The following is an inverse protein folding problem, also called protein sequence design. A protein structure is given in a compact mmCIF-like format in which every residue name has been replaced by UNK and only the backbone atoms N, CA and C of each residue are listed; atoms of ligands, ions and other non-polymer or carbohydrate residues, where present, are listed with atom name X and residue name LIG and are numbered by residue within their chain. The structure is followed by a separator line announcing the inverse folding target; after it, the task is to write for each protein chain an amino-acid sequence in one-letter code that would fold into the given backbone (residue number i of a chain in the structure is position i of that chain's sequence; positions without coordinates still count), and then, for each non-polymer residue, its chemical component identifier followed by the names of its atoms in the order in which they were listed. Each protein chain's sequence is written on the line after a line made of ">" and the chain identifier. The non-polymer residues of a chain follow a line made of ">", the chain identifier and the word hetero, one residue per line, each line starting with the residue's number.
data_IF_812553672992
#
_entry.id   IF_812553672992
#
_cell.length_a   1.000
_cell.length_b   1.000
_cell.length_c   1.000
_cell.angle_alpha   90.00
_cell.angle_beta   90.00
_cell.angle_gamma   90.00
#
_symmetry.space_group_name_H-M   'P 1'
#
loop_
_entity.id
_entity.type
_entity.pdbx_description
1 polymer ?
#
# COMPACT_ATOMS: atom_id res chain seq x y z
N UNK A 1 0.28 -70.29 19.17
CA UNK A 1 1.35 -70.06 17.87
C UNK A 1 1.45 -68.80 18.46
N UNK A 2 2.96 -68.57 18.86
CA UNK A 2 3.21 -67.35 19.92
C UNK A 2 4.09 -66.47 18.35
N UNK A 3 4.10 -65.26 18.77
CA UNK A 3 4.22 -64.06 17.95
C UNK A 3 5.60 -64.28 16.72
N UNK A 4 6.61 -64.99 17.77
CA UNK A 4 8.10 -65.20 16.75
C UNK A 4 7.89 -66.08 15.34
N UNK A 5 6.63 -67.28 15.29
CA UNK A 5 7.07 -68.14 14.60
C UNK A 5 6.60 -66.98 13.05
N UNK A 6 5.81 -66.41 13.54
CA UNK A 6 5.04 -65.25 11.82
C UNK A 6 6.23 -64.51 11.65
N UNK A 7 7.23 -64.26 12.36
CA UNK A 7 8.10 -63.39 11.26
C UNK A 7 9.41 -64.47 11.22
N UNK A 8 9.52 -65.50 11.48
CA UNK A 8 10.86 -66.56 10.68
C UNK A 8 9.86 -66.49 9.01
N UNK A 9 8.51 -67.72 9.21
CA UNK A 9 7.95 -67.87 7.79
C UNK A 9 7.59 -66.66 6.94
N UNK A 10 7.76 -64.84 7.34
CA UNK A 10 7.94 -63.78 6.61
C UNK A 10 9.09 -64.03 5.82
N UNK A 11 10.37 -64.29 6.98
CA UNK A 11 11.60 -63.50 6.72
C UNK A 11 12.10 -64.83 5.42
N UNK A 12 11.48 -66.17 5.69
CA UNK A 12 11.75 -67.33 4.60
C UNK A 12 11.15 -67.19 3.31
N UNK A 13 10.22 -66.05 3.29
CA UNK A 13 9.33 -66.19 1.76
C UNK A 13 9.82 -65.35 0.90
N UNK A 14 10.54 -63.98 2.27
CA UNK A 14 11.57 -62.87 1.22
C UNK A 14 12.55 -63.44 0.75
N UNK A 15 13.22 -64.57 1.28
CA UNK A 15 14.84 -64.65 0.93
C UNK A 15 14.21 -65.85 -0.16
N UNK A 16 13.49 -66.69 -0.42
CA UNK A 16 13.12 -67.59 -1.41
C UNK A 16 12.70 -66.23 -2.87
N UNK A 17 12.04 -65.16 -2.84
CA UNK A 17 11.59 -64.08 -3.24
C UNK A 17 13.24 -63.29 -4.55
N UNK A 18 14.16 -63.41 -3.70
CA UNK A 18 15.19 -62.73 -4.02
C UNK A 18 16.04 -63.72 -4.56
N UNK A 19 16.54 -65.19 -4.35
CA UNK A 19 17.00 -66.07 -5.59
C UNK A 19 16.85 -66.09 -6.23
N UNK A 20 15.65 -65.78 -7.02
CA UNK A 20 15.30 -66.40 -8.73
C UNK A 20 14.58 -65.11 -9.47
N UNK A 21 15.59 -63.78 -9.69
CA UNK A 21 14.99 -62.75 -10.38
C UNK A 21 14.51 -63.31 -11.77
N UNK A 22 15.37 -64.38 -12.57
CA UNK A 22 15.58 -64.37 -14.17
C UNK A 22 14.27 -65.12 -14.77
N UNK A 23 13.36 -65.25 -13.71
CA UNK A 23 12.55 -65.99 -14.44
C UNK A 23 11.11 -65.16 -15.12
N UNK A 24 11.08 -63.93 -14.44
CA UNK A 24 10.10 -62.78 -14.57
C UNK A 24 10.10 -61.84 -15.80
N UNK A 25 11.63 -61.73 -16.29
CA UNK A 25 11.88 -60.85 -17.11
C UNK A 25 11.94 -61.31 -18.61
N UNK A 26 12.06 -62.32 -18.81
CA UNK A 26 11.76 -63.74 -19.90
C UNK A 26 10.49 -63.25 -20.77
N UNK A 27 9.55 -63.66 -19.61
CA UNK A 27 7.70 -63.20 -20.26
C UNK A 27 7.63 -61.77 -20.35
N UNK A 28 8.40 -60.91 -20.56
CA UNK A 28 8.05 -59.51 -19.98
C UNK A 28 8.50 -59.50 -21.63
N UNK A 29 9.74 -59.73 -22.38
CA UNK A 29 10.49 -59.23 -23.41
C UNK A 29 9.47 -59.76 -24.74
N UNK A 30 9.59 -61.34 -24.80
CA UNK A 30 8.34 -61.63 -25.48
C UNK A 30 7.27 -61.09 -25.95
N UNK A 31 6.40 -60.34 -24.70
CA UNK A 31 5.07 -59.48 -24.95
C UNK A 31 5.30 -58.32 -25.54
N UNK A 32 6.16 -57.52 -25.40
CA UNK A 32 6.82 -56.55 -25.55
C UNK A 32 7.22 -56.24 -27.17
N UNK A 33 8.05 -57.02 -27.69
CA UNK A 33 8.11 -57.29 -29.11
C UNK A 33 7.04 -57.55 -30.26
N UNK A 34 5.83 -58.07 -29.96
CA UNK A 34 4.95 -58.32 -30.43
C UNK A 34 3.43 -56.99 -30.50
N UNK A 35 4.22 -56.07 -29.96
CA UNK A 35 2.80 -54.33 -29.80
C UNK A 35 3.71 -53.22 -30.73
N UNK A 36 4.98 -54.22 -30.99
CA UNK A 36 6.07 -52.73 -32.01
C UNK A 36 6.02 -52.86 -33.33
N UNK A 37 5.41 -53.77 -33.91
CA UNK A 37 5.53 -54.00 -35.26
C UNK A 37 4.16 -53.13 -36.17
N UNK A 38 3.08 -52.02 -35.71
CA UNK A 38 2.73 -51.66 -36.09
C UNK A 38 1.64 -50.47 -35.99
N UNK A 39 2.83 -49.50 -35.87
CA UNK A 39 3.03 -47.65 -35.63
C UNK A 39 3.55 -47.53 -36.56
N UNK A 40 3.71 -47.67 -37.51
CA UNK A 40 4.18 -46.52 -38.61
C UNK A 40 3.59 -45.21 -38.97
N UNK A 41 3.46 -44.22 -38.19
CA UNK A 41 2.72 -43.17 -38.12
C UNK A 41 3.84 -41.92 -39.04
N UNK A 42 3.19 -41.28 -39.64
CA UNK A 42 4.21 -40.17 -40.12
C UNK A 42 4.56 -38.84 -39.13
N UNK A 43 5.42 -38.60 -39.47
CA UNK A 43 5.60 -37.62 -38.26
C UNK A 43 4.65 -36.31 -38.49
N UNK A 44 4.25 -36.08 -39.50
CA UNK A 44 3.04 -35.26 -39.94
C UNK A 44 1.67 -35.46 -39.19
N UNK A 45 1.12 -37.36 -39.64
CA UNK A 45 0.15 -37.62 -39.02
C UNK A 45 0.17 -37.49 -37.16
N UNK A 46 1.40 -37.08 -36.36
CA UNK A 46 1.12 -37.30 -35.17
C UNK A 46 1.38 -35.59 -34.64
N UNK A 47 1.62 -34.91 -35.46
CA UNK A 47 1.50 -33.38 -35.38
C UNK A 47 0.54 -33.05 -35.61
N UNK A 48 -0.61 -33.46 -36.67
CA UNK A 48 -1.92 -33.27 -36.64
C UNK A 48 -2.79 -33.86 -35.43
N UNK A 49 -2.35 -34.93 -35.35
CA UNK A 49 -3.03 -35.50 -33.81
C UNK A 49 -2.94 -34.49 -32.98
N UNK A 50 -2.06 -34.41 -32.63
CA UNK A 50 -1.14 -33.37 -31.18
C UNK A 50 -2.07 -32.01 -31.62
N UNK A 51 -1.58 -31.30 -32.67
CA UNK A 51 -2.54 -30.61 -32.65
C UNK A 51 -4.14 -30.14 -32.41
N UNK A 52 -4.56 -31.44 -33.09
CA UNK A 52 -6.24 -31.15 -32.81
C UNK A 52 -6.48 -31.79 -31.94
N UNK A 53 -5.63 -32.08 -30.47
CA UNK A 53 -5.90 -32.59 -29.03
C UNK A 53 -6.06 -30.84 -28.69
N UNK A 54 -4.57 -30.16 -28.88
CA UNK A 54 -4.55 -29.00 -28.55
C UNK A 54 -5.78 -28.10 -28.63
N UNK A 55 -6.08 -28.20 -29.52
CA UNK A 55 -7.04 -27.28 -30.42
C UNK A 55 -8.34 -27.72 -29.59
N UNK A 56 -8.82 -28.96 -29.26
CA UNK A 56 -9.99 -29.19 -28.62
C UNK A 56 -9.90 -28.87 -26.76
N UNK A 57 -8.30 -28.62 -26.45
CA UNK A 57 -8.65 -28.36 -25.27
C UNK A 57 -8.44 -27.15 -24.80
N UNK A 58 -8.00 -26.62 -26.01
CA UNK A 58 -8.34 -24.76 -26.10
C UNK A 58 -9.86 -24.81 -26.26
N UNK A 59 -10.02 -25.05 -27.31
CA UNK A 59 -11.98 -24.57 -26.48
C UNK A 59 -12.74 -24.80 -25.87
N UNK A 60 -12.14 -25.97 -25.13
CA UNK A 60 -12.92 -26.37 -23.87
C UNK A 60 -12.57 -25.28 -22.81
N UNK A 61 -11.16 -24.75 -22.40
CA UNK A 61 -10.83 -23.22 -21.72
C UNK A 61 -11.63 -22.53 -21.72
N UNK A 62 -11.71 -22.12 -23.49
CA UNK A 62 -12.46 -21.29 -23.52
C UNK A 62 -14.16 -20.88 -23.53
N UNK A 63 -14.47 -22.42 -23.77
CA UNK A 63 -16.17 -22.60 -23.22
C UNK A 63 -16.18 -22.25 -21.52
N UNK A 64 -15.26 -22.67 -20.88
CA UNK A 64 -15.13 -22.56 -19.63
C UNK A 64 -15.13 -20.97 -18.76
N UNK A 65 -14.20 -20.31 -19.49
CA UNK A 65 -14.14 -19.41 -19.01
C UNK A 65 -15.39 -18.09 -19.58
N UNK A 66 -15.90 -18.32 -21.07
CA UNK A 66 -16.66 -17.93 -21.18
C UNK A 66 -18.37 -17.51 -20.36
N UNK A 67 -18.65 -19.14 -19.65
CA UNK A 67 -19.33 -19.78 -18.89
C UNK A 67 -18.99 -19.12 -17.35
N UNK A 68 -17.78 -19.07 -17.19
CA UNK A 68 -17.70 -18.12 -15.83
C UNK A 68 -18.13 -16.68 -15.79
N UNK A 69 -17.97 -16.08 -17.03
CA UNK A 69 -17.61 -14.99 -16.87
C UNK A 69 -19.11 -14.48 -17.87
N UNK A 70 -19.93 -15.05 -18.02
CA UNK A 70 -21.71 -15.05 -18.21
C UNK A 70 -22.29 -15.34 -16.83
N UNK A 71 -21.33 -15.96 -16.10
CA UNK A 71 -22.26 -16.16 -14.78
C UNK A 71 -21.85 -15.26 -13.85
N UNK A 72 -20.50 -14.66 -13.65
CA UNK A 72 -20.26 -13.58 -13.36
C UNK A 72 -20.93 -12.37 -14.00
N UNK A 73 -21.00 -11.90 -14.39
CA UNK A 73 -21.84 -10.81 -15.60
C UNK A 73 -23.22 -10.96 -14.93
N UNK A 74 -24.10 -12.25 -14.90
CA UNK A 74 -25.00 -12.37 -14.57
C UNK A 74 -25.35 -12.13 -12.79
N UNK A 75 -23.94 -12.20 -12.35
CA UNK A 75 -24.61 -11.38 -10.67
C UNK A 75 -24.29 -10.18 -10.51
N UNK A 76 -22.98 -9.56 -11.35
CA UNK A 76 -23.11 -8.24 -11.21
C UNK A 76 -24.08 -7.44 -12.17
N UNK A 77 -25.07 -8.10 -12.58
CA UNK A 77 -25.99 -7.72 -13.26
C UNK A 77 -27.26 -7.97 -12.27
N UNK A 78 -27.30 -8.17 -10.68
CA UNK A 78 -28.29 -8.50 -9.84
C UNK A 78 -28.68 -6.93 -9.73
N UNK A 79 -30.03 -6.70 -9.72
CA UNK A 79 -30.17 -4.98 -9.23
C UNK A 79 -29.43 -4.69 -7.96
N UNK A 80 -29.52 -5.48 -6.80
CA UNK A 80 -28.84 -5.07 -5.47
C UNK A 80 -27.50 -5.35 -5.54
N UNK A 81 -26.61 -6.24 -6.29
CA UNK A 81 -24.98 -5.78 -6.77
C UNK A 81 -25.40 -4.45 -7.74
N UNK A 82 -26.00 -4.21 -8.54
CA UNK A 82 -25.92 -2.80 -9.13
C UNK A 82 -26.06 -1.62 -8.57
N UNK A 83 -27.12 -1.92 -7.55
CA UNK A 83 -27.96 -0.99 -6.15
C UNK A 83 -26.74 -0.46 -5.39
N UNK A 84 -25.62 -1.81 -5.05
CA UNK A 84 -24.86 -1.86 -4.14
C UNK A 84 -23.42 -0.96 -4.36
N UNK A 85 -23.42 -1.08 -5.95
CA UNK A 85 -22.08 -0.50 -6.81
C UNK A 85 -22.87 1.07 -7.57
N UNK A 86 -23.70 1.12 -7.61
CA UNK A 86 -24.53 2.40 -8.12
C UNK A 86 -24.11 3.44 -6.47
N UNK A 87 -24.34 2.73 -5.37
CA UNK A 87 -24.28 3.36 -3.51
C UNK A 87 -23.02 3.58 -3.25
N UNK A 88 -22.24 2.75 -3.86
CA UNK A 88 -20.48 2.87 -3.86
C UNK A 88 -20.29 3.91 -4.43
N UNK A 89 -20.86 4.33 -6.22
CA UNK A 89 -20.81 5.64 -7.03
C UNK A 89 -21.00 6.46 -6.43
N UNK A 90 -22.07 6.80 -5.60
CA UNK A 90 -22.76 7.89 -4.68
C UNK A 90 -22.13 7.79 -3.70
N UNK A 91 -20.61 7.59 -3.35
CA UNK A 91 -19.50 8.65 -2.25
C UNK A 91 -19.80 9.73 -2.99
N UNK A 92 -20.98 10.21 -2.11
CA UNK A 92 -20.62 11.53 -2.49
C UNK A 92 -19.38 12.72 -2.59
N UNK A 93 -19.27 13.46 -3.30
CA UNK A 93 -18.18 14.05 -3.15
C UNK A 93 -18.16 14.67 -1.59
N UNK A 94 -16.69 14.21 -1.43
CA UNK A 94 -16.52 14.32 0.36
C UNK A 94 -17.06 16.01 0.67
N UNK A 95 -17.82 16.24 1.04
CA UNK A 95 -18.26 18.48 1.30
C UNK A 95 -17.25 19.00 1.83
N UNK A 96 -17.03 18.44 3.07
CA UNK A 96 -15.55 19.06 4.06
C UNK A 96 -14.43 18.80 3.87
N UNK A 97 -13.88 18.11 3.37
CA UNK A 97 -12.62 17.32 3.23
C UNK A 97 -11.94 18.51 1.89
N UNK A 98 -12.71 18.53 0.65
CA UNK A 98 -12.44 18.97 -0.52
C UNK A 98 -12.28 20.56 -0.22
N UNK A 99 -13.73 21.47 0.73
CA UNK A 99 -13.37 22.84 1.12
C UNK A 99 -12.28 22.75 2.15
N UNK A 100 -12.47 22.39 3.07
CA UNK A 100 -11.30 22.61 3.82
C UNK A 100 -9.42 22.86 3.36
N UNK A 101 -9.11 21.67 2.32
CA UNK A 101 -7.85 21.70 1.42
C UNK A 101 -8.36 23.37 0.23
N UNK A 102 -9.59 23.72 0.09
CA UNK A 102 -9.00 24.39 -0.67
C UNK A 102 -9.45 25.79 -0.34
N UNK A 103 -10.02 25.49 0.97
CA UNK A 103 -9.61 27.00 1.79
C UNK A 103 -7.72 26.68 2.18
N UNK A 104 -7.64 26.34 2.67
CA UNK A 104 -6.24 25.65 3.79
C UNK A 104 -5.41 25.97 2.53
N UNK A 105 -5.01 26.28 1.22
CA UNK A 105 -4.26 26.59 -0.09
C UNK A 105 -4.29 27.92 -0.18
N UNK A 106 -5.24 29.20 0.07
CA UNK A 106 -5.20 30.31 0.00
C UNK A 106 -4.70 30.71 1.43
N UNK A 107 -5.52 30.24 1.80
CA UNK A 107 -4.88 30.92 4.01
C UNK A 107 -3.44 30.59 3.91
N UNK A 108 -3.31 29.39 3.80
CA UNK A 108 -1.56 29.04 3.74
C UNK A 108 -0.43 30.19 2.99
N UNK A 109 -1.60 30.84 1.92
CA UNK A 109 -0.01 31.89 1.52
C UNK A 109 -0.40 33.14 2.27
N UNK A 110 -0.79 33.88 2.86
CA UNK A 110 -0.48 34.71 4.11
C UNK A 110 0.81 34.26 5.02
N UNK A 111 0.74 33.39 5.77
CA UNK A 111 1.74 33.39 6.77
C UNK A 111 2.98 33.14 5.83
N UNK A 112 2.68 31.99 4.70
CA UNK A 112 4.04 31.66 3.77
C UNK A 112 4.72 33.20 3.16
N UNK A 113 4.11 34.21 2.60
CA UNK A 113 4.74 35.37 2.42
C UNK A 113 5.15 36.29 3.28
N UNK A 114 4.31 36.21 4.41
CA UNK A 114 4.85 37.00 5.52
C UNK A 114 6.26 36.27 6.58
N UNK A 115 6.44 34.94 6.41
CA UNK A 115 7.44 34.18 6.65
C UNK A 115 9.07 34.41 5.73
N UNK A 116 8.40 34.99 4.71
CA UNK A 116 9.49 34.89 3.26
C UNK A 116 9.78 36.58 3.34
N UNK A 117 9.23 37.12 3.62
CA UNK A 117 9.12 38.91 3.76
C UNK A 117 10.38 39.15 5.49
N UNK A 118 9.38 38.56 6.35
CA UNK A 118 10.38 38.45 7.68
C UNK A 118 11.96 37.83 7.37
N UNK A 119 12.17 36.94 6.41
CA UNK A 119 13.58 36.65 6.84
C UNK A 119 14.66 37.00 6.23
N UNK A 120 15.40 37.19 7.32
CA UNK A 120 16.57 38.52 7.46
C UNK A 120 17.42 37.71 6.40
N UNK A 121 17.90 36.32 6.51
CA UNK A 121 19.20 35.64 6.10
C UNK A 121 18.92 34.83 4.77
N UNK A 122 19.68 35.12 4.02
CA UNK A 122 19.25 33.88 2.53
C UNK A 122 19.11 32.69 3.21
N UNK A 123 19.95 31.76 4.34
CA UNK A 123 19.26 30.71 4.23
C UNK A 123 17.63 30.39 5.12
N UNK A 124 17.80 31.55 6.08
CA UNK A 124 16.38 31.82 6.68
C UNK A 124 15.06 31.21 5.22
N UNK A 125 15.55 32.78 3.82
CA UNK A 125 14.57 32.95 3.07
C UNK A 125 14.22 32.08 1.90
N UNK A 126 15.59 31.46 1.80
CA UNK A 126 15.20 29.74 1.15
C UNK A 126 14.42 28.76 1.77
N UNK A 127 14.90 28.55 3.03
CA UNK A 127 14.37 27.40 3.82
C UNK A 127 12.48 28.01 3.93
N UNK A 128 12.59 29.07 3.74
CA UNK A 128 11.11 29.57 4.29
C UNK A 128 9.90 29.54 2.41
N UNK A 129 11.01 30.02 1.53
CA UNK A 129 10.20 29.52 0.37
C UNK A 129 10.10 27.47 0.14
N UNK A 130 10.85 27.08 0.43
CA UNK A 130 10.93 25.62 0.09
C UNK A 130 9.58 25.45 1.20
N UNK A 131 9.30 25.73 2.06
CA UNK A 131 8.11 25.40 3.03
C UNK A 131 6.92 25.54 2.61
N UNK A 132 7.16 26.83 2.53
CA UNK A 132 5.81 27.51 1.84
C UNK A 132 5.36 26.43 0.34
N UNK A 133 6.52 26.74 -0.39
CA UNK A 133 6.15 25.54 -1.53
C UNK A 133 5.62 23.93 -1.15
N UNK A 134 5.99 23.49 0.01
CA UNK A 134 5.60 22.29 0.14
C UNK A 134 3.69 22.48 0.86
N UNK A 135 3.81 23.37 1.79
CA UNK A 135 2.48 23.50 2.45
C UNK A 135 1.50 24.26 1.29
N UNK A 136 1.65 24.80 0.60
CA UNK A 136 0.72 25.04 -0.72
C UNK A 136 0.77 23.81 -1.54
N UNK A 137 1.78 22.94 -2.13
CA UNK A 137 1.67 21.69 -3.13
C UNK A 137 0.46 21.29 -2.23
N UNK A 138 1.15 20.76 -1.12
CA UNK A 138 0.24 19.25 -0.30
C UNK A 138 -1.27 20.00 -0.85
N UNK A 139 -1.53 21.10 0.25
CA UNK A 139 -2.95 21.48 0.10
C UNK A 139 -3.87 21.98 -1.25
N UNK A 140 -2.80 21.99 -2.65
CA UNK A 140 -3.20 22.12 -3.71
C UNK A 140 -3.43 20.92 -3.92
N UNK A 141 -2.77 19.99 -4.09
CA UNK A 141 -3.21 17.73 -4.50
C UNK A 141 -4.16 17.89 -4.17
N UNK A 142 -4.59 18.08 -2.94
CA UNK A 142 -5.14 17.42 -1.90
C UNK A 142 -6.60 17.95 -2.05
N UNK A 143 -6.73 19.40 -2.49
CA UNK A 143 -8.21 20.49 -3.03
C UNK A 143 -8.15 19.48 -4.15
N UNK A 144 -7.63 18.94 -4.99
CA UNK A 144 -7.72 18.84 -6.61
C UNK A 144 -8.40 16.96 -6.50
N UNK A 145 -7.87 16.52 -5.57
CA UNK A 145 -8.34 14.89 -5.21
C UNK A 145 -9.52 14.90 -4.60
N UNK A 146 -9.89 16.00 -3.68
CA UNK A 146 -11.13 16.16 -2.93
C UNK A 146 -12.20 16.62 -3.40
N UNK A 147 -12.21 17.57 -4.07
CA UNK A 147 -13.40 18.46 -4.83
C UNK A 147 -13.89 17.60 -5.91
N UNK A 148 -13.95 16.31 -5.94
CA UNK A 148 -14.23 15.28 -7.01
C UNK A 148 -14.52 14.21 -5.89
N UNK A 149 -15.60 13.37 -7.00
CA UNK A 149 -15.54 11.97 -5.72
C UNK A 149 -14.04 10.83 -6.59
N UNK A 150 -13.91 10.19 -5.44
CA UNK A 150 -12.45 10.07 -5.60
C UNK A 150 -12.26 8.40 -6.51
N UNK A 151 -13.48 8.16 -7.09
CA UNK A 151 -13.56 7.03 -8.02
C UNK A 151 -13.05 8.32 -9.64
N UNK A 152 -13.33 9.03 -9.72
CA UNK A 152 -13.14 9.62 -10.71
C UNK A 152 -11.76 10.61 -10.75
N UNK A 153 -11.15 10.49 -9.96
CA UNK A 153 -9.84 11.08 -9.99
C UNK A 153 -8.59 9.92 -11.28
N UNK A 154 -8.21 10.55 -11.99
CA UNK A 154 -7.25 9.91 -12.52
C UNK A 154 -6.22 9.51 -11.48
N UNK A 155 -5.60 8.14 -11.30
CA UNK A 155 -4.82 7.22 -10.86
C UNK A 155 -3.78 8.09 -9.94
N UNK A 156 -2.90 8.62 -11.15
CA UNK A 156 -1.93 9.24 -10.82
C UNK A 156 -1.67 10.46 -9.59
N UNK A 157 -3.15 11.33 -9.62
CA UNK A 157 -3.58 12.24 -8.77
C UNK A 157 -4.11 11.55 -7.06
N UNK A 158 -4.71 10.08 -7.51
CA UNK A 158 -4.51 9.54 -6.15
C UNK A 158 -2.86 9.77 -5.47
N UNK A 159 -2.33 8.85 -6.31
CA UNK A 159 -0.99 8.76 -6.02
C UNK A 159 -0.26 9.71 -5.57
N UNK A 160 -0.43 10.81 -6.00
CA UNK A 160 0.49 12.22 -5.93
C UNK A 160 -0.53 13.03 -4.47
N UNK A 161 -1.33 12.28 -4.37
CA UNK A 161 -2.26 12.72 -2.66
C UNK A 161 -1.50 12.32 -1.64
N UNK A 162 -1.54 10.96 -2.03
CA UNK A 162 -0.88 9.75 -0.88
C UNK A 162 0.46 10.37 -0.81
N UNK A 163 1.04 10.53 -1.39
CA UNK A 163 2.54 10.60 -1.67
C UNK A 163 3.01 12.04 -1.05
N UNK A 164 2.19 13.85 -1.57
CA UNK A 164 2.63 14.65 -1.32
C UNK A 164 2.58 15.11 0.60
N UNK A 165 1.82 14.14 1.23
CA UNK A 165 2.20 14.54 3.16
C UNK A 165 3.26 13.63 3.36
N UNK A 166 4.30 12.74 2.87
CA UNK A 166 5.57 12.69 3.23
C UNK A 166 6.60 13.58 2.63
N UNK A 167 6.42 13.98 1.27
CA UNK A 167 7.59 15.29 0.97
C UNK A 167 7.07 15.93 1.81
N UNK A 168 5.78 16.98 2.53
CA UNK A 168 5.71 17.44 2.67
C UNK A 168 6.39 17.76 4.14
N UNK A 169 6.10 16.43 5.33
CA UNK A 169 7.32 16.45 6.14
C UNK A 169 8.15 16.28 5.97
N UNK A 170 9.08 15.47 4.91
CA UNK A 170 10.40 16.01 4.73
C UNK A 170 11.04 17.12 4.20
N UNK A 171 10.34 17.76 3.98
CA UNK A 171 10.51 19.61 3.23
C UNK A 171 10.90 19.90 4.69
N UNK A 172 9.56 19.91 5.34
CA UNK A 172 9.46 20.51 7.05
C UNK A 172 10.63 20.00 7.53
N UNK A 173 11.12 18.90 8.08
CA UNK A 173 12.27 18.82 8.74
C UNK A 173 13.68 19.17 7.60
N UNK A 174 13.75 19.35 6.45
CA UNK A 174 14.79 19.91 6.15
C UNK A 174 14.74 21.62 6.14
N UNK A 175 13.56 22.04 6.29
CA UNK A 175 13.37 23.66 6.51
C UNK A 175 13.66 24.00 8.32
N UNK A 176 12.73 23.75 8.88
CA UNK A 176 12.94 24.01 10.08
C UNK A 176 13.85 23.48 11.11
N UNK A 177 14.14 22.11 10.97
CA UNK A 177 14.68 21.74 11.70
C UNK A 177 16.86 21.99 11.30
N UNK A 178 16.58 22.52 10.38
CA UNK A 178 18.00 22.26 9.55
C UNK A 178 18.14 23.97 10.27
N UNK A 179 17.64 25.01 10.30
CA UNK A 179 18.22 26.12 11.13
C UNK A 179 18.39 25.89 12.63
N UNK A 180 17.78 25.27 13.26
CA UNK A 180 17.32 25.01 14.66
C UNK A 180 18.80 23.78 15.36
N UNK A 181 19.27 22.93 14.88
CA UNK A 181 19.15 21.64 15.25
C UNK A 181 20.60 21.17 14.34
N UNK A 182 21.48 22.26 13.49
CA UNK A 182 22.65 21.86 12.63
C UNK A 182 23.70 21.56 13.46
N UNK A 183 23.90 21.92 14.53
CA UNK A 183 24.92 22.22 15.76
C UNK A 183 24.78 20.90 17.03
N UNK A 184 23.17 19.95 16.79
CA UNK A 184 23.01 19.10 17.38
C UNK A 184 24.03 17.51 16.65
N UNK A 185 24.28 16.83 17.23
CA UNK A 185 25.52 15.88 16.85
C UNK A 185 24.58 15.02 16.21
N UNK A 186 23.11 14.75 16.98
CA UNK A 186 21.95 13.71 16.56
C UNK A 186 21.44 14.35 15.21
N UNK A 187 21.29 15.31 15.00
CA UNK A 187 20.64 16.00 13.90
C UNK A 187 21.27 14.78 12.23
N UNK A 188 21.97 14.68 12.02
CA UNK A 188 22.43 14.43 10.68
C UNK A 188 21.87 12.79 10.61
N UNK A 189 21.82 12.13 11.78
CA UNK A 189 21.58 10.77 11.97
C UNK A 189 20.15 10.79 12.07
N UNK A 190 19.28 11.48 12.95
CA UNK A 190 17.81 11.90 12.64
C UNK A 190 17.12 11.95 11.20
N UNK A 191 17.86 12.90 10.58
CA UNK A 191 17.65 13.49 9.15
C UNK A 191 17.73 12.51 8.28
N UNK A 192 18.84 11.73 8.04
CA UNK A 192 18.73 10.32 7.69
C UNK A 192 17.74 9.04 7.66
N UNK A 193 17.48 9.00 8.78
CA UNK A 193 16.57 7.87 9.15
C UNK A 193 15.07 8.50 8.83
N UNK A 194 14.78 10.10 8.99
CA UNK A 194 13.37 10.71 8.59
C UNK A 194 13.15 10.50 6.99
N UNK A 195 14.45 10.33 6.07
CA UNK A 195 14.68 10.33 4.62
C UNK A 195 14.61 9.48 4.29
N UNK A 196 14.79 8.26 4.65
CA UNK A 196 14.74 7.10 4.49
C UNK A 196 13.55 6.46 4.39
N UNK A 197 12.77 6.96 5.67
CA UNK A 197 11.62 6.73 6.08
C UNK A 197 10.39 7.18 4.54
N UNK A 198 10.93 8.65 4.24
CA UNK A 198 10.31 9.85 3.32
C UNK A 198 10.37 8.35 1.98
N UNK A 199 11.83 8.15 1.87
CA UNK A 199 11.42 7.64 0.65
C UNK A 199 11.01 6.12 0.30
N UNK A 200 11.14 5.82 1.45
CA UNK A 200 10.23 4.37 1.78
C UNK A 200 8.90 4.28 1.75
N UNK A 201 8.29 5.54 2.18
CA UNK A 201 7.04 6.04 1.86
C UNK A 201 6.52 6.18 0.51
N UNK A 202 7.08 7.10 0.17
CA UNK A 202 6.90 7.12 -0.99
C UNK A 202 6.80 6.23 -2.00
N UNK A 203 8.41 5.13 -2.28
CA UNK A 203 8.18 4.14 -3.18
C UNK A 203 6.51 3.41 -2.62
N UNK A 204 6.06 3.08 -1.57
CA UNK A 204 5.04 2.08 -1.17
C UNK A 204 4.06 2.97 -2.05
N UNK A 205 4.03 4.13 -2.04
CA UNK A 205 2.49 4.57 -2.42
C UNK A 205 2.24 4.84 -4.06
N UNK A 206 4.04 4.90 -4.35
CA UNK A 206 4.11 4.83 -5.88
C UNK A 206 3.65 3.18 -6.86
N UNK A 207 4.13 2.57 -6.07
CA UNK A 207 4.26 1.04 -6.43
C UNK A 207 2.71 0.11 -6.10
N UNK A 208 1.79 0.51 -5.01
CA UNK A 208 0.46 0.55 -4.52
C UNK A 208 -0.53 1.62 -4.08
N UNK A 209 -1.67 1.84 -4.36
CA UNK A 209 -2.69 2.56 -3.59
C UNK A 209 -3.37 1.77 -2.41
N UNK A 210 -3.29 0.48 -2.33
CA UNK A 210 -3.84 -0.78 -1.68
C UNK A 210 -2.91 -1.24 -0.33
N UNK A 211 -2.27 -0.04 0.40
CA UNK A 211 -1.49 -0.44 1.23
C UNK A 211 -2.40 -0.21 2.72
N UNK A 212 -2.21 -1.47 3.59
CA UNK A 212 -2.70 -1.31 4.78
C UNK A 212 -2.75 0.28 5.78
N UNK A 213 -3.93 0.37 6.16
CA UNK A 213 -3.97 2.11 6.51
C UNK A 213 -2.86 2.49 7.74
N UNK A 214 -2.91 1.01 8.90
CA UNK A 214 -1.70 1.63 9.91
C UNK A 214 -0.55 1.68 9.28
N UNK A 215 -0.65 1.35 8.53
CA UNK A 215 1.40 1.20 8.35
C UNK A 215 1.68 2.63 7.80
N UNK A 216 0.57 3.07 6.67
CA UNK A 216 1.15 4.55 6.42
C UNK A 216 1.00 5.55 7.74
N UNK A 217 -0.21 5.41 7.80
CA UNK A 217 -0.08 6.71 8.98
C UNK A 217 0.96 6.52 10.11
N UNK A 218 1.28 4.89 10.26
CA UNK A 218 2.38 4.60 11.22
C UNK A 218 3.97 5.08 10.95
N UNK A 219 4.02 5.27 9.13
CA UNK A 219 5.52 5.83 8.76
C UNK A 219 5.24 7.16 9.03
N UNK A 220 4.31 8.18 8.90
CA UNK A 220 4.13 9.47 9.32
C UNK A 220 3.90 9.85 10.33
N UNK A 221 3.47 9.42 11.02
CA UNK A 221 3.67 9.40 12.69
C UNK A 221 5.10 9.28 13.46
N UNK A 222 5.82 8.08 12.84
CA UNK A 222 7.32 7.83 13.20
C UNK A 222 8.01 8.90 12.51
N UNK A 223 7.71 9.29 11.72
CA UNK A 223 8.75 10.97 11.07
C UNK A 223 8.56 12.02 11.96
N UNK A 224 7.05 11.82 12.55
CA UNK A 224 6.65 13.32 12.95
C UNK A 224 7.41 13.20 14.76
N UNK A 225 7.72 11.81 14.92
CA UNK A 225 7.89 11.40 16.24
C UNK A 225 9.62 11.59 16.34
N UNK A 226 10.04 11.18 15.67
CA UNK A 226 11.94 11.01 15.51
C UNK A 226 12.18 12.71 16.09
N UNK A 227 11.48 13.70 15.66
CA UNK A 227 11.80 15.23 16.48
C UNK A 227 11.82 15.28 18.07
N UNK A 228 11.24 13.78 18.64
CA UNK A 228 12.09 14.05 20.16
C UNK A 228 13.31 13.58 20.52
N UNK A 229 13.91 12.66 19.81
CA UNK A 229 14.62 12.27 19.98
C UNK A 229 16.31 13.89 19.73
N UNK A 230 15.55 15.06 19.22
CA UNK A 230 15.97 16.21 19.40
C UNK A 230 15.27 17.45 20.40
N UNK A 231 14.15 16.90 21.09
CA UNK A 231 13.44 17.69 21.72
C UNK A 231 14.44 18.10 23.34
N UNK A 232 15.83 17.95 23.64
CA UNK A 232 16.34 18.72 24.65
C UNK A 232 17.04 20.04 23.52
N UNK A 233 17.35 19.89 22.78
CA UNK A 233 17.80 21.19 21.83
C UNK A 233 16.50 21.82 21.49
N UNK A 234 15.51 21.48 20.55
CA UNK A 234 14.16 21.77 20.69
C UNK A 234 14.16 23.10 21.35
N UNK A 235 13.46 22.10 23.09
CA UNK A 235 13.24 23.34 24.16
C UNK A 235 14.25 23.97 24.84
N UNK A 236 15.70 24.15 24.71
CA UNK A 236 16.85 25.33 24.57
C UNK A 236 16.88 26.20 24.01
N UNK A 237 16.53 26.00 22.30
CA UNK A 237 16.78 27.35 21.01
C UNK A 237 15.36 27.87 21.04
N UNK A 238 14.42 27.11 21.24
CA UNK A 238 12.70 27.38 21.08
C UNK A 238 12.65 28.41 22.31
N UNK A 239 11.74 29.44 21.97
CA UNK A 239 11.13 30.27 23.78
C UNK A 239 9.88 29.42 24.04
N UNK A 240 9.30 29.86 24.98
CA UNK A 240 8.11 29.04 25.49
C UNK A 240 6.91 28.82 24.64
N UNK A 241 6.80 30.30 23.89
CA UNK A 241 5.41 30.19 22.92
C UNK A 241 6.06 28.98 21.72
N UNK A 242 6.72 29.37 21.08
CA UNK A 242 7.02 28.38 20.15
C UNK A 242 7.14 26.94 20.61
N UNK A 243 8.04 26.74 21.99
CA UNK A 243 7.70 25.34 22.75
C UNK A 243 6.30 24.82 22.42
N UNK A 244 5.51 25.82 22.79
CA UNK A 244 3.90 25.47 23.17
C UNK A 244 3.03 25.43 21.76
N UNK A 245 3.62 25.95 20.91
CA UNK A 245 3.19 25.67 19.13
C UNK A 245 3.81 24.45 19.16
N UNK A 246 4.68 24.23 19.18
CA UNK A 246 5.31 22.68 18.70
C UNK A 246 4.82 21.52 19.14
N UNK A 247 4.62 22.15 20.79
CA UNK A 247 3.53 20.29 21.12
C UNK A 247 2.52 20.46 20.98
N UNK A 248 1.71 21.56 20.87
CA UNK A 248 0.15 21.47 20.55
C UNK A 248 -0.41 20.93 19.34
N UNK A 249 0.72 21.36 18.10
CA UNK A 249 1.01 20.80 16.76
C UNK A 249 1.12 19.37 16.90
N UNK A 250 2.18 19.01 17.06
CA UNK A 250 2.58 17.35 17.47
C UNK A 250 1.21 16.57 18.23
N UNK A 251 1.04 16.88 19.40
CA UNK A 251 -0.23 16.34 19.91
C UNK A 251 -1.16 16.48 19.15
N UNK A 252 -1.89 17.08 18.60
CA UNK A 252 -3.42 17.44 17.29
C UNK A 252 -3.05 16.31 16.13
N UNK A 253 -1.76 16.50 15.66
CA UNK A 253 -1.61 15.02 14.52
C UNK A 253 -1.84 13.94 15.19
N UNK A 254 -0.81 13.69 16.43
CA UNK A 254 -0.80 12.17 16.58
C UNK A 254 -2.20 11.95 16.76
N UNK A 255 -2.83 12.78 17.77
CA UNK A 255 -4.31 12.31 18.33
C UNK A 255 -5.31 12.06 16.49
N UNK A 256 -4.86 13.25 16.14
CA UNK A 256 -5.90 12.95 14.16
C UNK A 256 -5.41 11.71 13.80
N UNK A 257 -4.04 11.09 13.90
CA UNK A 257 -3.97 9.47 13.18
C UNK A 257 -4.42 8.46 14.07
N UNK A 258 -4.45 8.69 15.55
CA UNK A 258 -4.61 7.85 16.39
C UNK A 258 -6.23 7.85 16.09
N UNK A 259 -6.88 8.65 16.16
CA UNK A 259 -8.63 8.94 15.72
C UNK A 259 -8.82 7.97 14.26
N UNK A 260 -8.06 8.74 13.56
CA UNK A 260 -8.00 7.80 12.08
C UNK A 260 -7.74 6.22 12.39
N UNK A 261 -6.40 5.59 12.96
CA UNK A 261 -6.42 4.25 12.80
C UNK A 261 -7.44 3.44 13.40
N UNK A 262 -8.04 4.22 14.90
CA UNK A 262 -9.31 3.54 15.78
C UNK A 262 -10.59 3.67 15.01
N UNK A 263 -10.29 4.66 13.74
CA UNK A 263 -11.89 4.89 13.07
C UNK A 263 -13.11 5.58 14.16
N UNK A 264 -12.71 6.03 14.99
CA UNK A 264 -12.89 6.98 15.77
C UNK A 264 -13.05 8.16 15.30
N UNK A 265 -14.35 8.83 15.46
CA UNK A 265 -15.40 8.07 15.53
C UNK A 265 -16.18 7.16 14.53
N UNK A 266 -16.66 6.17 15.33
CA UNK A 266 -17.45 5.14 13.78
C UNK A 266 -18.69 6.03 13.54
N UNK A 267 -18.64 6.23 11.99
CA UNK A 267 -19.50 6.65 11.06
C UNK A 267 -20.82 6.47 12.11
N UNK A 268 -21.67 7.15 11.93
CA UNK A 268 -23.09 6.64 12.18
C UNK A 268 -23.73 7.31 10.80
N UNK A 269 -24.78 6.03 11.03
CA UNK A 269 -25.80 6.47 9.32
C UNK A 269 -26.38 7.44 9.25
N UNK A 270 -26.08 8.20 8.28
CA UNK A 270 -26.85 9.81 7.86
C UNK A 270 -25.42 11.01 8.30
N UNK A 271 -24.28 10.59 9.02
CA UNK A 271 -23.66 11.52 9.65
C UNK A 271 -22.59 11.41 7.90
N UNK A 272 -22.29 13.39 7.89
CA UNK A 272 -21.35 13.24 6.81
C UNK A 272 -19.92 13.31 7.73
N UNK A 273 -20.08 13.50 8.92
CA UNK A 273 -18.75 13.34 9.47
C UNK A 273 -17.95 11.89 9.60
N UNK A 274 -16.42 11.82 9.04
CA UNK A 274 -16.04 10.50 9.36
C UNK A 274 -14.56 10.65 10.15
N UNK A 275 -14.08 10.10 10.51
CA UNK A 275 -12.89 9.66 10.87
C UNK A 275 -12.02 10.11 9.84
N UNK A 276 -12.02 10.40 9.22
CA UNK A 276 -11.50 10.99 7.90
C UNK A 276 -11.14 12.44 8.61
N UNK A 277 -12.32 13.04 8.79
CA UNK A 277 -12.46 14.19 9.16
C UNK A 277 -11.86 14.90 10.66
N UNK A 278 -11.82 13.81 11.04
CA UNK A 278 -11.33 14.42 12.30
C UNK A 278 -9.60 14.46 12.49
N UNK A 279 -8.96 13.72 11.45
CA UNK A 279 -7.84 13.71 10.84
C UNK A 279 -7.45 15.10 10.41
N UNK A 280 -8.12 15.20 8.99
CA UNK A 280 -7.66 16.45 8.64
C UNK A 280 -7.97 17.96 9.38
N UNK A 281 -9.02 17.94 10.52
CA UNK A 281 -9.25 19.05 11.64
C UNK A 281 -7.72 19.09 11.98
N UNK A 282 -7.35 18.09 12.64
CA UNK A 282 -5.88 18.23 13.21
C UNK A 282 -4.62 18.56 12.48
N UNK A 283 -4.64 18.31 11.19
CA UNK A 283 -3.91 18.71 10.30
C UNK A 283 -4.18 20.28 9.95
N UNK A 284 -5.73 20.58 9.69
CA UNK A 284 -5.30 22.28 9.93
C UNK A 284 -5.54 22.96 10.76
N UNK A 285 -5.59 22.53 12.10
CA UNK A 285 -4.65 23.20 13.37
C UNK A 285 -3.21 24.00 13.53
N UNK A 286 -2.49 22.85 13.20
CA UNK A 286 -1.24 22.97 12.94
C UNK A 286 -0.75 24.22 11.95
N UNK A 287 -1.38 24.38 10.59
CA UNK A 287 -1.42 25.53 10.18
C UNK A 287 -1.65 27.24 10.25
N UNK A 288 -2.52 27.03 11.71
CA UNK A 288 -2.97 28.18 12.16
C UNK A 288 -1.97 28.62 13.14
N UNK A 289 -1.27 27.97 13.27
CA UNK A 289 -0.24 28.66 14.61
C UNK A 289 1.09 28.60 14.20
#
# INVERSE_FOLDING_TARGET
>A
MSTEQITIEQQETLIKRQQNPHKNQDKNLHKNQNKNQNTNTSPTQQQNIQQSHKKKIYHKHVKLIHKAYKFLQSKVESPEIKKQFLSRQIEETPKYRGQIHNYGKWISLIPSILLIICARSFKARRNAIIYSIGVFWMQFISSKMHCRPYQTAPTWIRKLDNISIFLYIGMNWFTIFEQVMIEDPKWEVTFGLVTVLMVVAIILRALTLHSPRWLISGIALLMGWLSIILLPTIIQKLNTYEQTVFALGGLSITLGAVCWALQFPKKKKGSHWTPHETFHLGTFYEEKI
#
